data_IF_535188469739
#
_entry.id   IF_535188469739
#
_cell.length_a   1.000
_cell.length_b   1.000
_cell.length_c   1.000
_cell.angle_alpha   90.00
_cell.angle_beta   90.00
_cell.angle_gamma   90.00
#
_symmetry.space_group_name_H-M   'P 1'
#
loop_
_entity.id
_entity.type
_entity.pdbx_description
1 polymer ?
#
# COMPACT_ATOMS: atom_id res chain seq x y z
N UNK A 1 -15.79 -6.72 4.76
CA UNK A 1 -14.73 -7.36 4.99
C UNK A 1 -13.30 -6.12 5.32
N UNK A 2 -12.56 -5.60 5.90
CA UNK A 2 -12.14 -5.19 6.59
C UNK A 2 -11.23 -4.33 5.50
N UNK A 3 -10.58 -5.62 4.36
CA UNK A 3 -9.99 -5.46 3.26
C UNK A 3 -10.32 -6.40 2.35
N UNK A 4 -9.84 -5.99 0.82
CA UNK A 4 -9.43 -7.50 -0.10
C UNK A 4 -8.46 -7.39 -0.53
N UNK A 5 -7.79 -8.26 -1.54
CA UNK A 5 -6.71 -8.17 -1.81
C UNK A 5 -6.67 -9.06 -3.66
N UNK A 6 -6.17 -8.00 -4.23
CA UNK A 6 -5.95 -9.03 -6.21
C UNK A 6 -4.91 -8.67 -6.80
N UNK A 7 -4.53 -10.19 -7.77
CA UNK A 7 -3.49 -9.45 -8.23
C UNK A 7 -4.07 -8.70 -9.58
N UNK A 8 -3.02 -7.49 -9.84
CA UNK A 8 -3.58 -7.05 -11.17
C UNK A 8 -2.35 -7.25 -12.46
N UNK A 9 -1.34 -7.52 -11.69
CA UNK A 9 -0.14 -8.47 -12.76
C UNK A 9 0.27 -9.43 -11.73
N UNK A 10 -0.37 -10.80 -11.90
CA UNK A 10 0.30 -11.91 -11.48
C UNK A 10 1.86 -11.83 -10.73
N UNK A 11 2.42 -11.61 -9.23
CA UNK A 11 3.42 -11.91 -8.88
C UNK A 11 4.39 -10.45 -9.06
N UNK A 12 3.96 -9.61 -9.67
CA UNK A 12 4.73 -7.89 -9.38
C UNK A 12 3.42 -6.95 -9.36
N UNK A 13 2.22 -6.76 -9.42
CA UNK A 13 1.16 -5.77 -8.75
C UNK A 13 0.26 -6.33 -8.02
N UNK A 14 -0.32 -6.09 -6.86
CA UNK A 14 -1.81 -6.30 -5.80
C UNK A 14 -2.18 -4.68 -5.77
N UNK A 15 -3.52 -4.89 -5.60
CA UNK A 15 -4.27 -3.83 -5.45
C UNK A 15 -4.67 -4.69 -4.54
N UNK A 16 -5.04 -3.78 -2.79
CA UNK A 16 -5.80 -3.41 -2.12
C UNK A 16 -6.49 -3.07 -1.64
N UNK A 17 -7.81 -3.07 -1.43
CA UNK A 17 -8.65 -2.58 -1.23
C UNK A 17 -9.28 -2.21 0.21
N UNK A 18 -9.10 -1.00 1.07
CA UNK A 18 -9.60 -1.45 1.93
C UNK A 18 -10.57 -0.51 2.62
N UNK A 19 -11.67 -1.16 3.23
CA UNK A 19 -12.94 -1.34 3.94
C UNK A 19 -12.99 0.05 4.44
N UNK A 20 -14.29 0.16 5.06
CA UNK A 20 -14.47 1.56 6.07
C UNK A 20 -14.16 1.56 7.51
N UNK A 21 -14.07 0.38 7.99
CA UNK A 21 -13.41 0.13 9.22
C UNK A 21 -12.12 -0.90 8.94
N UNK A 22 -11.17 -0.44 8.84
CA UNK A 22 -9.76 -0.79 8.73
C UNK A 22 -8.74 -0.54 9.90
N UNK A 23 -9.00 -1.58 10.75
CA UNK A 23 -8.52 -1.73 12.06
C UNK A 23 -6.80 -2.14 12.09
N UNK A 24 -6.07 -1.82 13.24
CA UNK A 24 -4.44 -1.95 13.51
C UNK A 24 -4.29 -3.78 13.30
N UNK A 25 -5.07 -4.70 13.74
CA UNK A 25 -5.26 -6.10 13.66
C UNK A 25 -4.54 -6.03 11.96
N UNK A 26 -6.14 -5.57 11.26
CA UNK A 26 -6.15 -5.84 9.77
C UNK A 26 -4.84 -5.39 9.31
N UNK A 27 -4.25 -4.17 9.33
CA UNK A 27 -2.81 -3.65 8.88
C UNK A 27 -1.47 -4.54 9.52
N UNK A 28 -1.51 -5.20 10.40
CA UNK A 28 -0.77 -6.37 11.02
C UNK A 28 -0.94 -7.56 9.98
N UNK A 29 -2.09 -7.89 9.80
CA UNK A 29 -2.29 -9.15 9.57
C UNK A 29 -1.95 -8.94 7.63
N UNK A 30 -2.24 -7.78 6.86
CA UNK A 30 -2.27 -7.08 5.10
C UNK A 30 -0.38 -6.92 5.61
N UNK A 31 0.31 -6.73 6.13
CA UNK A 31 1.37 -6.70 6.61
C UNK A 31 2.63 -8.21 6.23
N UNK A 32 1.44 -9.01 7.58
CA UNK A 32 2.33 -10.47 7.38
C UNK A 32 2.64 -11.16 5.62
N UNK A 33 1.19 -11.09 5.39
CA UNK A 33 0.45 -11.28 4.00
C UNK A 33 1.43 -11.09 3.04
N UNK A 34 1.73 -9.59 2.69
CA UNK A 34 2.68 -8.67 2.55
C UNK A 34 4.17 -9.26 2.55
N UNK A 35 4.53 -9.54 3.68
CA UNK A 35 5.92 -9.90 4.15
C UNK A 35 6.40 -11.49 3.22
N UNK A 36 4.95 -12.41 3.22
CA UNK A 36 5.13 -13.65 2.78
C UNK A 36 5.22 -13.55 1.23
N UNK A 37 4.36 -12.53 0.53
CA UNK A 37 4.65 -12.73 -0.97
C UNK A 37 5.73 -11.98 -1.20
N UNK A 38 6.43 -10.69 -0.03
CA UNK A 38 7.46 -10.28 -0.80
C UNK A 38 8.82 -11.40 -0.81
N UNK A 39 8.77 -12.62 -0.30
CA UNK A 39 9.74 -13.25 0.40
C UNK A 39 10.04 -14.41 -0.76
N UNK A 40 8.97 -15.03 -1.73
CA UNK A 40 8.65 -15.33 -2.44
C UNK A 40 9.14 -14.70 -3.47
N UNK A 41 9.17 -13.29 -3.78
CA UNK A 41 9.20 -12.82 -5.16
C UNK A 41 10.83 -12.90 -5.63
N UNK A 42 10.71 -12.83 -6.31
CA UNK A 42 11.98 -12.69 -7.69
C UNK A 42 12.13 -11.37 -8.11
N UNK A 43 10.98 -10.86 -8.24
CA UNK A 43 11.28 -9.60 -8.86
C UNK A 43 10.10 -8.04 -8.03
N UNK A 44 10.86 -6.79 -8.05
CA UNK A 44 9.76 -6.02 -7.60
C UNK A 44 8.39 -6.28 -7.16
N UNK A 45 7.71 -6.18 -6.53
CA UNK A 45 6.64 -6.46 -6.10
C UNK A 45 5.63 -4.84 -6.15
N UNK A 46 4.87 -4.33 -6.59
CA UNK A 46 4.26 -3.39 -6.39
C UNK A 46 3.02 -2.93 -6.17
N UNK A 47 2.66 -2.37 -4.80
CA UNK A 47 1.69 -2.06 -3.73
C UNK A 47 0.86 -1.09 -4.00
N UNK A 48 -0.88 -0.98 -4.70
CA UNK A 48 -2.03 -0.39 -4.97
C UNK A 48 -2.60 -0.43 -4.08
N UNK A 49 -2.98 0.89 -3.11
CA UNK A 49 -4.05 0.49 -2.31
C UNK A 49 -4.95 1.88 -1.93
N UNK A 50 -6.20 1.12 -2.50
CA UNK A 50 -7.22 1.59 -2.94
C UNK A 50 -8.23 2.11 -0.92
N UNK A 51 -7.90 3.66 -1.40
CA UNK A 51 -8.27 3.80 -0.15
C UNK A 51 -10.32 4.62 0.06
N UNK A 52 -10.39 4.75 -1.27
CA UNK A 52 -11.80 5.69 -1.66
C UNK A 52 -12.80 5.13 -0.66
N UNK A 53 -13.25 3.95 0.49
CA UNK A 53 -14.03 3.87 1.20
C UNK A 53 -13.71 4.00 2.62
N UNK A 54 -12.44 4.12 2.96
CA UNK A 54 -11.57 4.18 3.84
C UNK A 54 -12.53 5.73 4.94
N UNK A 55 -13.04 5.51 5.89
CA UNK A 55 -13.67 6.72 6.53
C UNK A 55 -13.17 6.63 8.12
N UNK A 56 -12.53 6.23 8.25
CA UNK A 56 -11.28 5.89 9.62
C UNK A 56 -10.02 5.29 9.50
N UNK A 57 -9.48 5.95 10.27
CA UNK A 57 -7.72 5.47 10.38
C UNK A 57 -7.44 5.38 11.84
N UNK A 58 -7.13 4.08 12.03
CA UNK A 58 -6.57 3.76 13.56
C UNK A 58 -5.68 4.53 14.09
N UNK A 59 -5.94 6.11 14.79
CA UNK A 59 -5.63 6.76 15.38
C UNK A 59 -4.39 6.75 16.12
N UNK A 60 -4.49 5.14 17.02
CA UNK A 60 -2.80 4.77 17.41
C UNK A 60 -2.34 4.50 16.49
N UNK A 61 -1.47 4.35 15.57
CA UNK A 61 -0.70 3.45 14.45
C UNK A 61 0.96 4.28 15.07
N UNK A 62 0.81 5.69 15.24
CA UNK A 62 2.12 6.10 15.34
C UNK A 62 2.72 5.45 16.06
N UNK A 63 2.41 4.64 17.35
CA UNK A 63 3.47 3.94 17.94
C UNK A 63 3.71 2.22 17.19
N UNK A 64 2.51 1.91 16.60
CA UNK A 64 2.86 0.57 15.90
C UNK A 64 3.29 0.81 14.25
N UNK A 65 3.44 1.70 14.16
CA UNK A 65 4.20 2.34 12.64
C UNK A 65 5.03 1.03 12.27
N UNK A 66 5.92 0.79 13.04
CA UNK A 66 7.35 -0.22 12.73
C UNK A 66 6.85 -1.26 12.86
N UNK A 67 6.11 -2.11 13.27
CA UNK A 67 5.77 -3.30 13.20
C UNK A 67 4.76 -3.95 12.14
N UNK A 68 3.68 -2.57 11.50
CA UNK A 68 2.91 -3.00 10.39
C UNK A 68 3.20 -2.15 8.89
N UNK A 69 4.43 -1.83 8.86
CA UNK A 69 5.36 -1.24 7.70
C UNK A 69 6.22 -2.20 7.35
N UNK A 70 6.21 -3.13 8.23
CA UNK A 70 7.67 -4.17 7.81
C UNK A 70 8.06 -4.16 6.56
N UNK A 71 6.90 -4.90 5.65
CA UNK A 71 6.75 -4.74 4.26
C UNK A 71 7.11 -3.83 3.47
N UNK A 72 6.82 -2.85 3.82
CA UNK A 72 7.39 -1.30 3.27
C UNK A 72 9.00 -1.72 2.63
N UNK A 73 9.85 -1.71 3.68
CA UNK A 73 11.40 -1.68 3.79
C UNK A 73 11.69 -2.76 3.34
N UNK A 74 11.13 -3.94 2.82
CA UNK A 74 12.01 -4.91 2.17
C UNK A 74 12.02 -5.30 0.81
N UNK A 75 13.61 -5.75 0.53
CA UNK A 75 14.13 -5.04 -0.87
C UNK A 75 13.58 -5.59 -2.12
N UNK A 76 12.63 -6.14 -1.63
CA UNK A 76 11.63 -6.42 -3.14
C UNK A 76 10.59 -5.83 -3.02
N UNK A 77 10.47 -4.79 -2.27
CA UNK A 77 9.16 -3.54 -2.41
C UNK A 77 9.49 -2.75 -3.33
N UNK A 78 8.42 -2.70 -4.04
CA UNK A 78 8.67 -1.65 -5.76
C UNK A 78 8.14 -0.61 -5.08
N UNK A 79 6.92 0.03 -6.00
CA UNK A 79 6.43 1.29 -5.52
C UNK A 79 4.70 1.19 -4.30
N UNK A 80 4.76 2.10 -3.93
CA UNK A 80 3.17 2.30 -2.73
C UNK A 80 2.45 3.18 -3.97
N UNK A 81 1.63 3.13 -4.55
CA UNK A 81 0.84 3.79 -4.97
C UNK A 81 -0.88 3.65 -4.00
N UNK A 82 -1.13 5.13 -4.05
CA UNK A 82 -2.31 5.20 -2.72
C UNK A 82 -2.87 5.42 -3.96
N UNK A 83 -4.70 5.00 -4.10
CA UNK A 83 -5.47 5.84 -4.86
C UNK A 83 -6.77 6.35 -3.93
N UNK A 84 -7.14 7.62 -4.34
CA UNK A 84 -7.61 8.24 -3.17
C UNK A 84 -8.57 9.46 -3.85
N UNK A 85 -9.85 9.55 -4.01
CA UNK A 85 -10.65 11.10 -4.76
C UNK A 85 -10.15 12.24 -3.73
N UNK A 86 -9.36 12.76 -4.09
CA UNK A 86 -9.35 14.43 -4.00
C UNK A 86 -8.77 14.89 -2.52
N UNK A 87 -9.11 15.34 -1.81
CA UNK A 87 -8.65 16.26 -0.67
C UNK A 87 -8.62 15.51 0.82
N UNK A 88 -8.73 14.09 0.37
CA UNK A 88 -9.02 13.41 1.73
C UNK A 88 -8.00 13.45 2.81
N UNK A 89 -8.29 13.87 3.67
CA UNK A 89 -7.44 13.80 4.79
C UNK A 89 -6.38 12.34 5.32
N UNK A 90 -7.04 11.37 4.87
CA UNK A 90 -6.07 10.35 4.82
C UNK A 90 -4.94 10.15 4.15
N UNK A 91 -4.56 10.98 2.92
CA UNK A 91 -3.50 10.73 2.46
C UNK A 91 -2.59 11.67 3.16
N UNK A 92 -2.48 12.44 3.87
CA UNK A 92 -1.32 13.32 4.98
C UNK A 92 -1.01 12.27 5.65
N UNK A 93 -1.73 11.45 6.18
CA UNK A 93 -1.59 10.62 6.57
C UNK A 93 -1.14 9.48 6.65
N UNK A 94 -1.03 8.59 5.51
CA UNK A 94 -0.56 7.92 4.61
C UNK A 94 0.73 7.81 4.50
N UNK A 95 1.21 9.55 3.98
CA UNK A 95 2.23 10.22 3.98
C UNK A 95 3.39 10.21 4.88
N UNK A 96 2.45 10.33 5.97
CA UNK A 96 3.40 10.64 7.53
C UNK A 96 3.90 9.06 8.07
N UNK A 97 3.10 7.89 7.96
CA UNK A 97 3.62 6.60 8.05
C UNK A 97 5.04 6.30 7.17
N UNK A 98 4.46 6.71 6.11
CA UNK A 98 5.64 6.27 4.70
C UNK A 98 6.48 7.26 4.71
N UNK A 99 6.28 8.51 5.43
CA UNK A 99 8.20 9.21 5.48
C UNK A 99 8.56 8.79 6.31
N UNK A 100 8.25 8.04 7.83
CA UNK A 100 9.10 7.43 8.79
C UNK A 100 9.58 6.12 8.43
N UNK A 101 9.29 6.01 7.33
CA UNK A 101 9.62 4.11 6.44
C UNK A 101 10.86 4.81 5.34
N UNK A 102 12.38 4.68 5.81
CA UNK A 102 13.10 5.02 4.97
C UNK A 102 13.23 3.95 3.33
N UNK A 103 12.99 4.30 2.32
CA UNK A 103 13.41 3.65 0.99
C UNK A 103 12.49 3.02 0.13
N UNK A 104 11.29 3.63 0.74
CA UNK A 104 9.53 3.53 -0.08
C UNK A 104 9.32 4.75 -1.18
N UNK A 105 9.20 4.04 -2.54
CA UNK A 105 8.77 4.99 -3.49
C UNK A 105 6.76 5.38 -3.28
N UNK A 106 6.60 6.08 -2.71
CA UNK A 106 4.76 6.38 -2.85
C UNK A 106 4.67 7.22 -3.55
N UNK A 107 3.46 6.82 -4.13
CA UNK A 107 2.51 8.11 -5.09
C UNK A 107 1.21 8.17 -4.83
N UNK A 108 1.02 9.40 -4.71
CA UNK A 108 -0.64 9.12 -4.71
C UNK A 108 -1.24 9.88 -6.41
N UNK A 109 -2.73 8.90 -6.61
CA UNK A 109 -3.11 8.81 -7.59
C UNK A 109 -4.83 8.83 -7.23
N UNK A 110 -5.44 9.36 -8.14
CA UNK A 110 -6.93 9.22 -8.27
C UNK A 110 -7.65 8.17 -8.82
N UNK A 111 -7.08 7.37 -9.36
CA UNK A 111 -7.83 5.81 -9.76
C UNK A 111 -7.10 4.69 -9.91
N UNK A 112 -7.62 4.03 -10.55
CA UNK A 112 -6.39 2.73 -10.72
C UNK A 112 -5.94 2.37 -11.87
N UNK A 113 -6.78 3.25 -12.85
CA UNK A 113 -6.31 3.31 -14.30
C UNK A 113 -4.39 4.27 -13.85
N UNK A 114 -4.83 5.75 -13.54
CA UNK A 114 -4.05 6.47 -12.95
C UNK A 114 -2.85 5.75 -12.28
N UNK A 115 -3.10 5.06 -11.53
CA UNK A 115 -2.07 4.31 -10.52
C UNK A 115 -1.16 3.29 -12.12
N UNK A 116 -2.02 2.71 -12.66
CA UNK A 116 -0.86 1.82 -13.44
C UNK A 116 -0.61 2.53 -14.94
N UNK A 117 -0.57 3.44 -15.13
CA UNK A 117 0.21 4.28 -16.21
C UNK A 117 0.79 5.07 -15.49
N UNK A 118 0.99 5.48 -14.25
CA UNK A 118 1.78 5.83 -13.67
C UNK A 118 3.25 4.87 -12.82
N UNK A 119 2.77 3.36 -13.00
CA UNK A 119 3.77 2.77 -12.38
C UNK A 119 4.13 2.11 -13.90
N UNK A 120 3.73 2.28 -14.73
CA UNK A 120 4.50 1.88 -16.59
C UNK A 120 5.29 2.69 -16.79
N UNK A 121 5.31 3.97 -16.16
CA UNK A 121 6.20 5.20 -16.42
C UNK A 121 7.00 5.48 -15.92
N UNK A 122 7.13 4.42 -14.17
CA UNK A 122 8.16 4.23 -13.23
C UNK A 122 8.93 2.88 -13.09
N UNK A 123 8.14 2.10 -13.70
CA UNK A 123 9.41 0.86 -13.81
C UNK A 123 8.80 0.34 -15.38
N UNK A 124 9.85 0.43 -16.33
CA UNK A 124 9.58 -0.03 -17.68
C UNK A 124 9.52 -1.40 -17.76
N UNK A 125 10.18 -2.22 -16.98
CA UNK A 125 10.05 -4.19 -16.74
C UNK A 125 8.73 -4.72 -16.23
N UNK A 126 7.50 -3.64 -16.55
CA UNK A 126 6.14 -4.31 -15.89
C UNK A 126 5.71 -3.91 -17.83
#
# INVERSE_FOLDING_TARGET
MSYSSEWVIPNRVILFTLGETYTLEDAGRLNEQMLEMLDQSTQSLHMLVDLTLMRHFPMRITEEVWSITKCLRHPQMGWLLAINHGANPMAHFIASVVSKTTGVKLRFVKSLEEALETLHRMDLTL
#
